data_IF_987778017475
#
_entry.id   IF_987778017475
#
_cell.length_a   1.000
_cell.length_b   1.000
_cell.length_c   1.000
_cell.angle_alpha   90.00
_cell.angle_beta   90.00
_cell.angle_gamma   90.00
#
_symmetry.space_group_name_H-M   'P 1'
#
loop_
_entity.id
_entity.type
_entity.pdbx_description
1 polymer ?
#
# COMPACT_ATOMS: atom_id res chain seq x y z
N UNK A 1 17.16 -31.24 23.60
CA UNK A 1 17.18 -29.90 24.40
C UNK A 1 15.37 -29.68 23.58
N UNK A 2 15.05 -29.88 24.57
CA UNK A 2 13.07 -29.55 24.59
C UNK A 2 12.98 -27.93 24.57
N UNK A 3 12.34 -27.48 22.79
CA UNK A 3 12.46 -26.08 22.76
C UNK A 3 11.86 -25.49 24.27
N UNK A 4 12.06 -24.46 24.80
CA UNK A 4 11.48 -23.51 25.62
C UNK A 4 9.94 -23.21 24.74
N UNK A 5 8.59 -23.81 25.52
CA UNK A 5 7.11 -23.11 25.08
C UNK A 5 7.23 -21.68 24.84
N UNK A 6 8.23 -20.85 25.60
CA UNK A 6 7.79 -19.57 25.60
C UNK A 6 8.66 -19.04 24.51
N UNK A 7 9.69 -19.34 23.96
CA UNK A 7 10.81 -19.15 22.59
C UNK A 7 9.53 -19.17 21.45
N UNK A 8 9.03 -20.55 21.24
CA UNK A 8 8.25 -20.76 20.15
C UNK A 8 7.06 -20.03 19.97
N UNK A 9 6.47 -19.51 21.19
CA UNK A 9 5.09 -18.81 21.23
C UNK A 9 5.27 -17.48 21.26
N UNK A 10 6.68 -16.54 21.30
CA UNK A 10 7.30 -15.49 20.86
C UNK A 10 7.48 -15.46 19.55
N UNK A 11 8.03 -16.42 19.02
CA UNK A 11 8.09 -16.51 17.22
C UNK A 11 7.28 -16.54 16.65
N UNK A 12 5.91 -17.30 17.25
CA UNK A 12 4.72 -17.09 16.79
C UNK A 12 3.97 -15.89 16.28
N UNK A 13 4.33 -14.71 17.47
CA UNK A 13 3.98 -13.76 17.51
C UNK A 13 4.78 -13.12 16.93
N UNK A 14 5.74 -12.81 16.55
CA UNK A 14 6.62 -12.48 15.78
C UNK A 14 6.01 -12.42 14.67
N UNK A 15 6.29 -13.73 13.94
CA UNK A 15 5.66 -14.01 13.02
C UNK A 15 4.12 -13.40 12.61
N UNK A 16 3.02 -13.45 13.28
CA UNK A 16 1.94 -13.07 13.11
C UNK A 16 1.88 -11.34 12.97
N UNK A 17 2.54 -10.80 13.84
CA UNK A 17 2.74 -9.16 13.72
C UNK A 17 3.33 -8.91 12.44
N UNK A 18 4.30 -9.64 11.78
CA UNK A 18 4.77 -9.28 10.48
C UNK A 18 3.95 -9.57 9.62
N UNK A 19 3.42 -10.67 9.19
CA UNK A 19 2.04 -11.28 8.37
C UNK A 19 1.47 -10.08 8.02
N UNK A 20 0.55 -9.53 9.15
CA UNK A 20 -0.61 -8.25 8.92
C UNK A 20 0.15 -7.44 8.71
N UNK A 21 1.22 -6.61 9.27
CA UNK A 21 2.28 -5.56 8.82
C UNK A 21 2.15 -5.43 7.60
N UNK A 22 3.31 -7.09 6.75
CA UNK A 22 3.46 -6.93 5.23
C UNK A 22 2.25 -7.05 4.67
N UNK A 23 0.82 -7.38 4.95
CA UNK A 23 -0.11 -7.49 4.19
C UNK A 23 -0.37 -5.96 4.22
N UNK A 24 -0.71 -5.26 5.16
CA UNK A 24 -1.39 -4.00 5.47
C UNK A 24 -0.24 -3.15 3.77
N UNK A 25 1.50 -3.05 4.19
CA UNK A 25 2.30 -2.38 3.40
C UNK A 25 1.86 -2.76 1.53
N UNK A 26 1.99 -4.30 1.65
CA UNK A 26 1.24 -4.39 0.35
C UNK A 26 -0.13 -3.66 -0.21
N UNK A 27 -0.85 -3.95 0.52
CA UNK A 27 -2.41 -3.20 0.35
C UNK A 27 -2.16 -1.79 0.04
N UNK A 28 -1.31 -1.40 0.60
CA UNK A 28 -1.24 0.36 0.97
C UNK A 28 -0.61 0.32 -0.45
N UNK A 29 0.72 -0.07 -0.82
CA UNK A 29 1.43 0.05 -2.12
C UNK A 29 0.67 -0.37 -2.77
N UNK A 30 0.00 -1.45 -3.42
CA UNK A 30 -0.91 -1.43 -4.67
C UNK A 30 -1.49 -0.35 -4.64
N UNK A 31 -2.24 -0.12 -3.74
CA UNK A 31 -3.15 0.84 -4.13
C UNK A 31 -2.94 2.26 -4.43
N UNK A 32 -1.64 2.95 -3.72
CA UNK A 32 -1.38 3.65 -4.39
C UNK A 32 0.02 3.72 -5.79
N UNK A 33 0.04 2.77 -5.97
CA UNK A 33 0.95 2.04 -7.44
C UNK A 33 -0.22 2.14 -8.74
N UNK A 34 -1.27 1.47 -8.22
CA UNK A 34 -2.54 1.16 -9.26
C UNK A 34 -3.81 2.61 -9.06
N UNK A 35 -3.66 3.75 -8.30
CA UNK A 35 -4.64 4.89 -8.63
C UNK A 35 -4.41 5.79 -9.95
N UNK A 36 -3.00 5.92 -10.26
CA UNK A 36 -2.50 6.76 -11.49
C UNK A 36 -2.82 5.90 -12.72
N UNK A 37 -3.00 4.65 -12.68
CA UNK A 37 -3.37 3.75 -13.96
C UNK A 37 -5.00 4.02 -14.18
N UNK A 38 -5.44 3.86 -12.82
CA UNK A 38 -7.04 4.05 -13.71
C UNK A 38 -7.30 5.63 -13.95
N UNK A 39 -6.68 6.40 -14.21
CA UNK A 39 -6.39 7.69 -14.89
C UNK A 39 -5.95 7.50 -16.27
N UNK A 40 -5.84 6.20 -17.40
CA UNK A 40 -5.36 6.07 -18.39
C UNK A 40 -6.07 7.26 -19.56
N UNK A 41 -7.28 7.58 -19.43
CA UNK A 41 -8.10 8.02 -20.09
C UNK A 41 -8.15 9.76 -20.28
N UNK A 42 -7.23 9.81 -18.96
CA UNK A 42 -7.49 11.44 -18.47
C UNK A 42 -6.66 11.98 -19.66
N UNK A 43 -6.70 13.56 -19.88
CA UNK A 43 -6.25 14.41 -20.45
C UNK A 43 -4.97 14.69 -20.00
N UNK A 44 -3.91 15.17 -20.24
CA UNK A 44 -2.90 15.81 -19.82
C UNK A 44 -2.60 17.29 -19.97
N UNK A 45 -2.90 18.20 -19.25
CA UNK A 45 -2.96 19.63 -19.35
C UNK A 45 -1.62 20.47 -18.43
N UNK A 46 -1.73 21.54 -18.64
CA UNK A 46 -1.18 22.37 -17.79
C UNK A 46 -1.41 22.70 -16.69
N UNK A 47 -0.72 23.19 -15.79
CA UNK A 47 -1.79 23.82 -14.06
C UNK A 47 -0.74 24.97 -13.66
N UNK A 48 -0.82 25.79 -13.64
CA UNK A 48 0.44 26.84 -12.35
C UNK A 48 -0.29 26.86 -11.06
N UNK A 49 1.37 26.31 -10.09
CA UNK A 49 0.62 26.67 -8.43
C UNK A 49 0.62 28.16 -8.15
N UNK A 50 -0.73 27.59 -7.09
CA UNK A 50 -1.33 28.77 -6.67
C UNK A 50 -1.02 29.32 -5.22
N UNK A 51 -0.90 28.27 -4.50
CA UNK A 51 -0.68 28.01 -3.27
C UNK A 51 -0.20 26.85 -2.62
N UNK A 52 0.51 27.51 -1.65
CA UNK A 52 1.24 26.09 -0.81
C UNK A 52 0.83 25.89 0.39
N UNK A 53 0.75 24.73 1.00
CA UNK A 53 -0.19 24.59 2.35
C UNK A 53 1.34 23.99 3.30
N UNK A 54 1.87 24.05 4.03
CA UNK A 54 2.79 23.28 5.02
C UNK A 54 1.74 22.81 6.40
N UNK A 55 2.10 21.24 6.31
CA UNK A 55 2.25 20.60 7.31
C UNK A 55 2.75 20.16 8.55
N UNK A 56 3.17 20.28 9.53
CA UNK A 56 4.40 19.52 10.30
C UNK A 56 3.77 18.39 10.84
N UNK A 57 4.59 17.27 10.92
CA UNK A 57 4.50 15.97 11.44
C UNK A 57 5.35 15.84 12.63
N UNK A 58 4.66 16.00 13.57
CA UNK A 58 5.63 16.07 14.90
C UNK A 58 6.00 14.33 15.45
N UNK A 59 7.75 13.87 15.12
CA UNK A 59 6.96 12.50 15.90
C UNK A 59 7.07 12.08 17.20
N UNK A 60 6.98 10.93 17.12
CA UNK A 60 6.64 10.76 18.87
C UNK A 60 7.70 11.01 19.71
N UNK A 61 7.34 10.84 20.94
CA UNK A 61 8.48 11.18 22.30
C UNK A 61 9.95 11.02 22.26
N UNK A 62 10.01 9.54 21.49
CA UNK A 62 11.46 8.71 21.18
C UNK A 62 11.84 9.45 19.78
N UNK A 63 10.74 9.61 18.88
CA UNK A 63 11.78 10.08 17.45
C UNK A 63 11.35 11.94 17.45
N UNK A 64 12.60 12.73 17.86
CA UNK A 64 12.14 14.39 17.86
C UNK A 64 12.65 14.83 15.92
N UNK A 65 12.38 13.47 15.41
CA UNK A 65 12.09 14.56 13.58
C UNK A 65 11.23 14.95 13.33
N UNK A 66 11.53 15.93 12.70
CA UNK A 66 10.03 17.12 12.44
C UNK A 66 9.65 16.85 10.90
N UNK A 67 8.77 16.50 10.17
CA UNK A 67 8.73 16.48 9.00
C UNK A 67 7.95 17.01 8.60
N UNK A 68 7.95 18.34 7.68
CA UNK A 68 7.25 19.27 6.67
C UNK A 68 7.12 18.32 5.41
N UNK A 69 5.39 18.38 5.54
CA UNK A 69 4.71 17.85 3.99
C UNK A 69 4.01 19.02 3.57
N UNK A 70 3.92 19.55 2.12
CA UNK A 70 3.87 20.36 1.40
C UNK A 70 2.30 19.88 0.62
N UNK A 71 1.32 20.29 1.00
CA UNK A 71 0.05 20.14 -0.63
C UNK A 71 0.45 22.02 -1.04
N UNK A 72 0.56 21.44 -2.38
CA UNK A 72 0.25 22.53 -3.21
C UNK A 72 -1.08 22.73 -4.20
N UNK A 73 -1.64 23.66 -4.04
CA UNK A 73 -2.85 24.29 -4.37
C UNK A 73 -2.46 24.67 -6.23
N UNK A 74 -3.16 24.50 -7.59
CA UNK A 74 -2.87 24.57 -8.50
C UNK A 74 -4.02 24.87 -9.29
N UNK A 75 -4.22 25.62 -10.09
CA UNK A 75 -4.99 26.20 -11.06
C UNK A 75 -5.15 25.63 -12.55
N UNK A 76 -6.26 25.23 -13.33
CA UNK A 76 -5.70 25.15 -15.22
C UNK A 76 -6.97 25.60 -15.43
N UNK A 77 -6.89 25.36 -16.91
CA UNK A 77 -8.09 26.18 -17.65
C UNK A 77 -8.50 25.11 -18.41
N UNK A 78 -9.98 24.64 -18.66
CA UNK A 78 -10.45 23.96 -19.28
C UNK A 78 -11.62 25.13 -21.08
N UNK A 79 -11.76 24.62 -21.49
CA UNK A 79 -12.57 25.41 -22.92
C UNK A 79 -12.87 26.81 -22.52
N UNK A 80 -11.98 27.44 -21.25
CA UNK A 80 -12.31 28.94 -21.31
C UNK A 80 -12.92 28.66 -19.64
N UNK A 81 -13.15 27.97 -18.98
CA UNK A 81 -13.30 28.03 -17.61
C UNK A 81 -11.94 27.25 -16.64
N UNK A 82 -12.12 28.36 -15.36
CA UNK A 82 -10.93 27.72 -15.00
C UNK A 82 -11.64 26.73 -13.37
N UNK A 83 -10.64 26.00 -13.05
CA UNK A 83 -10.17 24.88 -12.06
C UNK A 83 -9.34 24.82 -11.45
N UNK A 84 -9.39 24.43 -10.18
CA UNK A 84 -8.43 24.15 -9.04
C UNK A 84 -8.28 22.70 -8.73
N UNK A 85 -7.05 22.16 -8.19
CA UNK A 85 -6.93 20.98 -7.75
C UNK A 85 -5.61 20.72 -7.29
N UNK A 86 -5.83 20.40 -5.81
CA UNK A 86 -4.68 19.69 -5.21
C UNK A 86 -3.85 18.88 -4.92
N UNK A 87 -2.87 18.78 -4.97
CA UNK A 87 -1.45 17.66 -4.58
C UNK A 87 -0.45 17.28 -3.56
N UNK A 88 -0.56 16.48 -2.90
CA UNK A 88 0.54 16.40 -1.79
C UNK A 88 -0.19 15.28 -0.68
N UNK A 89 0.45 14.94 0.34
CA UNK A 89 1.46 15.69 0.75
C UNK A 89 2.88 15.22 -0.20
N UNK A 90 3.81 16.21 0.22
CA UNK A 90 5.23 15.89 -0.90
C UNK A 90 6.28 16.28 -0.04
N UNK A 91 7.30 15.59 -0.45
CA UNK A 91 8.29 16.24 1.11
C UNK A 91 8.91 17.52 0.58
N UNK A 92 9.45 17.61 -0.67
CA UNK A 92 9.51 19.32 -1.02
C UNK A 92 8.34 19.99 -2.30
N UNK A 93 8.48 21.49 -1.91
CA UNK A 93 7.30 22.36 -2.35
C UNK A 93 8.14 22.52 -3.44
N UNK A 94 7.49 23.10 -4.62
CA UNK A 94 7.55 24.14 -6.17
C UNK A 94 7.08 24.94 -5.48
N UNK A 95 7.41 25.77 -6.13
CA UNK A 95 7.20 27.49 -6.18
C UNK A 95 5.98 27.83 -6.70
N UNK A 96 5.40 28.60 -5.61
CA UNK A 96 4.04 29.49 -6.42
C UNK A 96 4.41 29.95 -7.55
N UNK A 97 3.43 29.91 -9.24
CA UNK A 97 3.83 30.60 -10.07
C UNK A 97 4.51 29.61 -11.42
N UNK A 98 4.88 28.50 -10.81
CA UNK A 98 5.88 27.42 -11.69
C UNK A 98 4.74 26.53 -12.09
N UNK A 99 4.89 26.35 -13.24
CA UNK A 99 4.13 25.44 -14.25
C UNK A 99 4.36 23.79 -13.93
N UNK A 100 3.31 23.08 -13.91
CA UNK A 100 3.19 21.70 -13.67
C UNK A 100 2.49 21.40 -14.37
N UNK A 101 2.73 19.70 -14.79
CA UNK A 101 1.76 18.98 -16.04
C UNK A 101 0.68 18.28 -14.87
N UNK A 102 -0.47 18.03 -15.18
CA UNK A 102 -1.44 17.41 -14.26
C UNK A 102 -2.47 16.86 -15.50
N UNK A 103 -3.38 15.73 -14.63
CA UNK A 103 -4.16 14.88 -16.02
C UNK A 103 -5.90 15.36 -15.34
N UNK A 104 -6.39 15.84 -15.82
CA UNK A 104 -7.91 15.98 -15.82
C UNK A 104 -8.74 14.98 -16.59
N UNK A 105 -9.90 14.94 -15.97
CA UNK A 105 -11.33 13.86 -16.72
C UNK A 105 -11.91 15.07 -17.48
N UNK A 106 -11.54 14.60 -19.25
CA UNK A 106 -12.53 15.36 -19.93
C UNK A 106 -13.91 15.44 -20.13
N UNK A 107 -14.24 14.47 -18.89
CA UNK A 107 -15.92 14.72 -18.98
C UNK A 107 -16.85 15.24 -17.74
N UNK A 108 -15.59 15.50 -16.66
CA UNK A 108 -15.57 16.24 -15.68
C UNK A 108 -14.54 16.85 -14.85
N UNK A 109 -13.81 18.07 -15.62
CA UNK A 109 -12.72 18.65 -15.95
C UNK A 109 -12.26 19.41 -14.39
N UNK A 110 -13.28 19.11 -13.69
CA UNK A 110 -12.98 19.66 -11.92
C UNK A 110 -11.98 18.05 -11.15
N UNK A 111 -12.34 17.08 -11.65
CA UNK A 111 -11.56 15.89 -11.38
C UNK A 111 -10.25 15.87 -12.10
N UNK A 112 -9.01 16.22 -11.21
CA UNK A 112 -7.72 16.52 -11.80
C UNK A 112 -6.91 15.82 -10.84
N UNK A 113 -5.40 15.26 -11.16
CA UNK A 113 -4.39 15.17 -10.06
C UNK A 113 -3.22 15.74 -10.92
N UNK A 114 -2.06 16.05 -9.92
CA UNK A 114 -0.77 16.54 -10.48
C UNK A 114 -0.05 14.78 -10.36
N UNK A 115 -0.56 13.77 -9.86
CA UNK A 115 0.39 12.69 -10.00
C UNK A 115 0.05 11.95 -11.60
N UNK A 116 1.34 12.22 -12.11
CA UNK A 116 1.05 11.76 -13.93
C UNK A 116 1.25 10.40 -13.77
N UNK A 117 2.21 9.49 -13.05
CA UNK A 117 2.63 8.41 -13.65
C UNK A 117 2.74 7.34 -11.64
N UNK A 118 2.84 6.26 -11.83
CA UNK A 118 3.21 5.73 -10.64
C UNK A 118 4.43 5.61 -10.17
N UNK A 119 4.43 6.10 -8.97
CA UNK A 119 6.01 6.16 -8.33
C UNK A 119 6.80 4.66 -7.85
N UNK A 120 8.03 4.70 -8.40
CA UNK A 120 8.87 3.40 -8.30
C UNK A 120 8.94 3.11 -6.64
N UNK A 121 8.69 4.17 -5.85
CA UNK A 121 8.73 4.11 -4.32
C UNK A 121 7.68 3.32 -3.91
N UNK A 122 6.17 3.03 -4.08
CA UNK A 122 5.32 3.02 -4.23
C UNK A 122 5.09 1.25 -4.46
N UNK A 123 5.97 0.83 -5.82
CA UNK A 123 6.07 -0.50 -6.28
C UNK A 123 7.24 -0.63 -5.06
N UNK A 124 8.15 -0.56 -4.86
CA UNK A 124 9.56 -1.02 -3.78
C UNK A 124 8.38 -1.34 -2.30
N UNK A 125 7.44 -0.20 -1.83
CA UNK A 125 6.87 -0.58 -0.52
C UNK A 125 6.05 -1.64 -0.70
N UNK A 126 4.92 -2.11 -1.97
CA UNK A 126 4.86 -3.12 -1.98
C UNK A 126 5.37 -4.65 -2.26
N UNK A 127 5.86 -4.42 -2.71
CA UNK A 127 7.42 -5.64 -2.73
C UNK A 127 7.78 -6.41 -1.55
N UNK A 128 7.98 -5.11 -0.62
CA UNK A 128 8.68 -5.37 0.59
C UNK A 128 7.69 -5.99 1.53
N UNK A 129 6.29 -5.00 1.50
CA UNK A 129 5.08 -5.52 2.32
C UNK A 129 4.79 -7.30 2.12
N UNK A 130 5.00 -7.45 0.93
CA UNK A 130 4.73 -9.11 0.13
C UNK A 130 6.06 -10.01 0.90
N UNK A 131 7.44 -9.81 0.72
CA UNK A 131 7.98 -10.36 1.06
C UNK A 131 8.28 -10.07 3.08
N UNK A 132 7.72 -9.56 3.79
CA UNK A 132 7.62 -9.30 4.92
C UNK A 132 6.40 -10.38 5.45
N UNK A 133 5.13 -10.41 4.78
CA UNK A 133 4.33 -11.14 5.07
C UNK A 133 4.37 -12.60 4.38
N UNK A 134 5.54 -12.51 3.20
CA UNK A 134 6.18 -14.12 3.29
C UNK A 134 6.59 -14.86 4.47
N UNK A 135 7.52 -13.91 5.07
CA UNK A 135 8.28 -14.55 6.32
C UNK A 135 7.69 -14.71 7.16
N UNK A 136 6.47 -13.66 7.50
CA UNK A 136 5.78 -13.86 8.53
C UNK A 136 4.60 -14.92 8.56
N UNK A 137 4.49 -15.14 7.14
CA UNK A 137 3.46 -16.59 7.39
C UNK A 137 4.46 -17.58 7.81
N UNK A 138 5.35 -17.87 7.66
CA UNK A 138 6.68 -19.39 7.57
C UNK A 138 6.71 -19.20 9.16
N UNK A 139 6.80 -17.73 9.58
CA UNK A 139 7.09 -18.00 11.33
C UNK A 139 6.06 -18.21 12.02
N UNK A 140 5.45 -17.71 11.80
CA UNK A 140 3.85 -18.14 12.72
C UNK A 140 3.17 -19.27 12.68
N UNK A 141 4.10 -20.52 11.95
CA UNK A 141 4.06 -21.63 11.87
C UNK A 141 2.72 -22.23 11.46
N UNK A 142 1.98 -21.11 10.58
CA UNK A 142 0.16 -21.28 10.18
C UNK A 142 0.24 -22.55 8.90
N UNK A 143 1.50 -22.37 8.11
CA UNK A 143 1.68 -23.59 7.00
C UNK A 143 1.86 -25.02 7.82
N UNK A 144 2.30 -25.02 9.21
CA UNK A 144 2.37 -26.36 9.66
C UNK A 144 1.13 -26.83 10.08
N UNK A 145 0.08 -25.96 10.42
CA UNK A 145 -1.15 -26.16 11.15
C UNK A 145 -2.17 -26.56 9.45
N UNK A 146 -1.62 -25.81 8.93
CA UNK A 146 -2.55 -25.87 7.31
C UNK A 146 -1.68 -27.48 6.61
N UNK A 147 -0.89 -27.69 7.06
CA UNK A 147 -0.68 -29.31 6.12
C UNK A 147 -1.23 -30.23 7.60
N UNK A 148 -1.10 -29.86 8.61
CA UNK A 148 -2.07 -30.75 9.67
C UNK A 148 -3.54 -31.09 9.27
N UNK A 149 -4.25 -30.33 8.81
CA UNK A 149 -5.69 -30.41 8.87
C UNK A 149 -5.73 -30.95 7.06
N UNK A 150 -5.08 -30.73 6.18
CA UNK A 150 -4.95 -31.26 4.53
C UNK A 150 -4.66 -32.78 5.12
N UNK A 151 -3.66 -32.88 5.54
CA UNK A 151 -3.01 -34.20 5.79
C UNK A 151 -4.06 -35.56 6.53
N UNK A 152 -5.10 -34.94 7.69
CA UNK A 152 -6.09 -35.50 8.20
C UNK A 152 -7.45 -36.20 7.22
N UNK A 153 -7.02 -35.57 6.41
CA UNK A 153 -8.79 -35.56 5.19
C UNK A 153 -8.57 -37.03 4.60
N UNK A 154 -7.06 -37.10 4.16
CA UNK A 154 -6.56 -38.16 3.15
C UNK A 154 -6.94 -39.43 4.13
N UNK A 155 -6.52 -39.81 5.48
CA UNK A 155 -6.90 -40.71 5.96
C UNK A 155 -7.82 -41.52 6.44
N UNK A 156 -9.22 -40.66 6.74
CA UNK A 156 -10.63 -41.17 6.91
C UNK A 156 -10.89 -41.48 5.27
N UNK A 157 -10.81 -41.45 4.22
CA UNK A 157 -11.15 -42.10 3.39
C UNK A 157 -10.66 -43.10 2.77
N UNK A 158 -9.92 -43.89 3.57
CA UNK A 158 -8.92 -45.09 3.19
C UNK A 158 -9.73 -46.37 4.15
N UNK A 159 -10.69 -46.13 5.33
CA UNK A 159 -11.05 -47.00 6.45
C UNK A 159 -12.18 -47.41 5.62
N UNK A 160 -13.36 -47.23 5.06
CA UNK A 160 -14.52 -47.06 4.24
C UNK A 160 -14.53 -48.36 2.67
N UNK A 161 -13.48 -48.58 2.75
CA UNK A 161 -13.53 -49.84 1.36
C UNK A 161 -12.99 -50.97 1.42
N UNK A 162 -12.86 -51.09 2.99
CA UNK A 162 -12.34 -52.68 3.20
C UNK A 162 -13.33 -53.78 3.69
N UNK A 163 -14.67 -53.71 3.82
CA UNK A 163 -15.16 -54.46 4.50
C UNK A 163 -16.61 -54.61 3.41
N UNK A 164 -16.33 -55.52 2.63
CA UNK A 164 -17.20 -56.82 1.78
C UNK A 164 -16.60 -57.80 1.08
N UNK A 165 -16.86 -58.57 1.90
CA UNK A 165 -16.14 -60.22 0.88
C UNK A 165 -15.87 -61.29 2.30
N UNK A 166 -17.45 -61.88 2.59
CA UNK A 166 -17.35 -63.47 2.85
C UNK A 166 -18.97 -63.68 2.89
#
# INVERSE_FOLDING_TARGET
>A
MKPNYISQLVVIIIGITMLITGIRMLVIGVDAYVQPLHHTDWVTGSANITDISESVIKGSHKDRRIRINYSMTYEYEVNGMHYTGEFGPLANSIAVGKSIQIKYDPDAPENSTGFLSPSSSDLVFAIAGLILAVVGFFLSGIFGLIRRLIGKDHSDGKEEKGGISA
#
